data_IF_253875982214
#
_entry.id   IF_253875982214
#
_cell.length_a   1.000
_cell.length_b   1.000
_cell.length_c   1.000
_cell.angle_alpha   90.00
_cell.angle_beta   90.00
_cell.angle_gamma   90.00
#
_symmetry.space_group_name_H-M   'P 1'
#
loop_
_entity.id
_entity.type
_entity.pdbx_description
1 polymer ?
#
# COMPACT_ATOMS: atom_id res chain seq x y z
N UNK A 1 -5.11 21.38 17.56
CA UNK A 1 -4.76 20.56 16.16
C UNK A 1 -3.93 18.95 16.75
N UNK A 2 -4.56 18.14 16.52
CA UNK A 2 -3.75 16.48 16.59
C UNK A 2 -2.58 16.32 15.96
N UNK A 3 -1.58 16.89 16.27
CA UNK A 3 -0.49 16.13 15.44
C UNK A 3 0.06 15.05 15.04
N UNK A 4 -0.19 14.28 14.29
CA UNK A 4 -0.07 13.43 13.68
C UNK A 4 1.57 12.69 13.05
N UNK A 5 2.17 11.96 13.44
CA UNK A 5 3.38 11.70 12.30
C UNK A 5 2.94 10.48 11.27
N UNK A 6 3.73 10.67 10.15
CA UNK A 6 3.41 10.61 8.82
C UNK A 6 4.89 9.87 8.58
N UNK A 7 4.80 8.42 8.39
CA UNK A 7 5.81 7.32 7.87
C UNK A 7 5.44 6.91 6.26
N UNK A 8 6.09 7.19 5.35
CA UNK A 8 5.99 6.52 3.79
C UNK A 8 6.85 5.33 3.80
N UNK A 9 6.47 4.12 3.44
CA UNK A 9 6.15 3.04 2.96
C UNK A 9 6.17 2.78 1.46
N UNK A 10 7.10 1.90 1.04
CA UNK A 10 7.14 1.32 -0.17
C UNK A 10 7.51 0.28 -0.21
N UNK A 11 6.44 -0.46 -1.08
CA UNK A 11 5.69 -1.64 -1.13
C UNK A 11 6.27 -2.39 -3.03
N UNK A 12 6.92 -3.37 -3.03
CA UNK A 12 6.99 -3.93 -4.26
C UNK A 12 6.16 -5.17 -4.06
N UNK A 13 5.63 -5.31 -4.98
CA UNK A 13 4.61 -6.31 -4.73
C UNK A 13 4.90 -7.34 -5.90
N UNK A 14 4.82 -8.71 -6.21
CA UNK A 14 4.77 -9.34 -7.44
C UNK A 14 3.25 -10.39 -7.50
N UNK A 15 2.88 -10.62 -8.47
CA UNK A 15 1.70 -11.91 -8.59
C UNK A 15 0.72 -12.04 -9.67
N UNK A 16 -0.37 -12.76 -9.50
CA UNK A 16 -1.57 -12.50 -10.20
C UNK A 16 -2.33 -11.39 -9.91
N UNK A 17 -3.34 -10.99 -10.85
CA UNK A 17 -4.31 -9.94 -9.98
C UNK A 17 -5.12 -10.33 -8.74
N UNK A 18 -5.92 -11.49 -8.99
CA UNK A 18 -6.24 -11.89 -7.74
C UNK A 18 -5.56 -10.98 -6.64
N UNK A 19 -4.31 -11.67 -6.66
CA UNK A 19 -2.75 -11.65 -5.57
C UNK A 19 -2.93 -10.36 -4.91
N UNK A 20 -2.58 -9.37 -5.68
CA UNK A 20 -2.54 -8.42 -5.88
C UNK A 20 -3.94 -7.46 -5.15
N UNK A 21 -4.75 -7.74 -6.01
CA UNK A 21 -6.12 -7.07 -5.20
C UNK A 21 -6.25 -7.25 -3.94
N UNK A 22 -5.95 -8.70 -3.64
CA UNK A 22 -6.79 -8.88 -2.03
C UNK A 22 -5.62 -8.52 -1.11
N UNK A 23 -4.35 -8.69 -1.67
CA UNK A 23 -3.34 -7.44 -0.76
C UNK A 23 -3.32 -5.64 -0.55
N UNK A 24 -4.59 -4.67 -1.36
CA UNK A 24 -4.65 -3.70 -1.55
C UNK A 24 -5.99 -3.76 -0.99
N UNK A 25 -6.89 -4.73 -0.83
CA UNK A 25 -8.15 -5.02 0.05
C UNK A 25 -7.81 -5.23 1.50
N UNK A 26 -6.73 -5.75 1.71
CA UNK A 26 -6.68 -5.79 2.94
C UNK A 26 -5.80 -5.09 3.76
N UNK A 27 -5.26 -3.79 3.28
CA UNK A 27 -4.33 -2.82 3.40
C UNK A 27 -5.71 -1.82 3.48
N UNK A 28 -6.69 -1.57 3.20
CA UNK A 28 -8.20 -0.98 2.93
C UNK A 28 -8.51 -1.13 3.92
N UNK A 29 -8.71 -2.64 4.67
CA UNK A 29 -9.36 -2.92 5.87
C UNK A 29 -8.77 -2.44 6.97
N UNK A 30 -7.37 -1.97 6.82
CA UNK A 30 -6.71 -1.50 8.30
C UNK A 30 -7.20 -0.92 9.28
N UNK A 31 -7.25 -0.78 10.31
CA UNK A 31 -7.45 -0.40 11.34
C UNK A 31 -6.78 0.87 11.45
N UNK A 32 -5.60 0.82 10.51
CA UNK A 32 -4.68 1.93 10.96
C UNK A 32 -5.10 2.91 10.31
N UNK A 33 -4.48 4.08 10.33
CA UNK A 33 -5.04 5.04 9.68
C UNK A 33 -3.81 5.24 8.02
N UNK A 34 -4.15 4.45 7.10
CA UNK A 34 -3.08 4.42 5.82
C UNK A 34 -3.82 4.77 4.80
N UNK A 35 -3.14 5.57 3.78
CA UNK A 35 -3.40 6.45 3.00
C UNK A 35 -2.31 5.95 1.79
N UNK A 36 -3.28 5.26 0.75
CA UNK A 36 -2.06 4.73 -0.40
C UNK A 36 -2.40 5.96 -1.18
N UNK A 37 -1.14 6.38 -1.48
CA UNK A 37 -0.25 7.52 -2.46
C UNK A 37 -0.64 7.35 -3.80
N UNK A 38 0.43 6.14 -4.31
CA UNK A 38 0.58 5.55 -5.36
C UNK A 38 0.80 4.36 -5.52
N UNK A 39 -0.13 3.94 -6.76
CA UNK A 39 0.00 2.50 -7.54
C UNK A 39 0.15 2.69 -8.85
N UNK A 40 1.63 1.72 -9.08
CA UNK A 40 1.53 1.67 -9.81
C UNK A 40 2.26 -0.02 -10.34
N UNK A 41 1.04 -0.07 -11.62
CA UNK A 41 0.97 -1.63 -11.73
C UNK A 41 1.62 -1.43 -13.36
N UNK A 42 2.42 -2.49 -13.49
CA UNK A 42 2.78 -3.48 -14.90
C UNK A 42 2.70 -4.96 -15.21
N UNK A 43 2.61 -5.03 -16.28
CA UNK A 43 2.75 -6.65 -16.29
C UNK A 43 4.27 -6.94 -17.38
N UNK A 44 4.45 -7.68 -16.40
CA UNK A 44 6.10 -8.35 -16.79
C UNK A 44 5.84 -10.13 -17.21
N UNK A 45 6.39 -10.66 -18.32
CA UNK A 45 5.65 -11.72 -19.15
C UNK A 45 4.14 -12.05 -18.14
N UNK A 46 4.01 -13.10 -17.71
CA UNK A 46 3.14 -14.12 -17.00
C UNK A 46 2.42 -13.61 -15.81
N UNK A 47 3.14 -12.38 -15.03
CA UNK A 47 2.64 -12.12 -13.53
C UNK A 47 2.62 -10.37 -13.98
N UNK A 48 1.71 -9.82 -12.94
CA UNK A 48 1.76 -8.45 -12.53
C UNK A 48 3.16 -8.02 -11.63
N UNK A 49 3.77 -6.88 -11.99
CA UNK A 49 4.34 -6.42 -10.77
C UNK A 49 4.12 -4.75 -10.89
N UNK A 50 4.81 -4.66 -9.26
CA UNK A 50 3.94 -3.23 -9.11
C UNK A 50 4.61 -3.03 -8.06
N UNK A 51 4.33 -1.53 -7.41
CA UNK A 51 4.58 -0.66 -6.46
C UNK A 51 3.95 -0.09 -5.78
N UNK A 52 3.73 0.21 -4.80
CA UNK A 52 2.82 0.45 -3.78
C UNK A 52 3.27 1.53 -3.07
N UNK A 53 2.69 2.65 -2.89
CA UNK A 53 3.34 3.85 -1.87
C UNK A 53 2.55 4.10 -1.36
N UNK A 54 2.49 3.58 0.16
CA UNK A 54 1.70 4.01 1.36
C UNK A 54 2.10 5.11 2.39
N UNK A 55 1.32 5.88 3.15
CA UNK A 55 1.42 6.60 3.88
C UNK A 55 0.83 5.91 5.10
N UNK A 56 1.73 5.72 6.10
CA UNK A 56 0.59 5.18 7.57
C UNK A 56 0.76 6.43 8.84
N UNK A 57 -0.10 6.90 8.83
CA UNK A 57 -0.23 7.80 10.34
C UNK A 57 -0.20 7.31 11.59
N UNK A 58 0.55 8.01 12.03
CA UNK A 58 0.16 7.79 14.06
C UNK A 58 0.58 8.48 14.92
N UNK A 59 0.01 8.32 16.29
CA UNK A 59 0.05 9.28 17.54
C UNK A 59 1.59 8.71 18.13
N UNK A 60 3.08 9.77 17.78
CA UNK A 60 3.96 9.43 18.73
C UNK A 60 3.60 9.25 19.93
N UNK A 61 3.90 8.64 20.88
CA UNK A 61 3.86 8.28 22.54
C UNK A 61 4.85 9.76 22.96
#
# INVERSE_FOLDING_TARGET
AIKLKKINITVNVSGNFNSIKNFLDEIAKSERFISTENVSIRKEGGLLTGVVKLAVYYLPE
#
